data_IF_227548660163
#
_entry.id   IF_227548660163
#
_cell.length_a   1.000
_cell.length_b   1.000
_cell.length_c   1.000
_cell.angle_alpha   90.00
_cell.angle_beta   90.00
_cell.angle_gamma   90.00
#
_symmetry.space_group_name_H-M   'P 1'
#
loop_
_entity.id
_entity.type
_entity.pdbx_description
1 polymer ?
#
# COMPACT_ATOMS: atom_id res chain seq x y z
N UNK A 1 -25.10 -41.63 -11.93
CA UNK A 1 -25.47 -40.94 -10.91
C UNK A 1 -24.72 -39.64 -10.30
N UNK A 2 -23.44 -40.25 -9.98
CA UNK A 2 -22.78 -39.35 -9.04
C UNK A 2 -22.17 -38.17 -10.07
N UNK A 3 -22.54 -38.05 -11.49
CA UNK A 3 -22.14 -37.20 -12.40
C UNK A 3 -23.04 -35.84 -12.66
N UNK A 4 -24.35 -36.83 -12.71
CA UNK A 4 -25.25 -35.52 -12.83
C UNK A 4 -25.83 -35.03 -11.26
N UNK A 5 -25.46 -35.52 -10.32
CA UNK A 5 -25.34 -34.55 -9.10
C UNK A 5 -24.76 -33.63 -8.89
N UNK A 6 -23.26 -33.98 -9.73
CA UNK A 6 -22.51 -32.73 -9.40
C UNK A 6 -22.92 -31.40 -10.42
N UNK A 7 -23.45 -31.91 -11.72
CA UNK A 7 -23.87 -31.32 -12.94
C UNK A 7 -24.86 -29.87 -12.22
N UNK A 8 -25.66 -30.72 -11.50
CA UNK A 8 -27.24 -29.99 -10.65
C UNK A 8 -26.48 -29.36 -9.50
N UNK A 9 -25.46 -29.74 -8.68
CA UNK A 9 -25.27 -28.74 -7.92
C UNK A 9 -24.39 -27.02 -8.33
N UNK A 10 -23.28 -28.26 -9.69
CA UNK A 10 -22.72 -26.92 -10.20
C UNK A 10 -23.91 -25.66 -10.84
N UNK A 11 -24.74 -26.32 -11.66
CA UNK A 11 -25.74 -25.42 -12.43
C UNK A 11 -26.54 -24.60 -10.93
N UNK A 12 -26.36 -24.88 -9.76
CA UNK A 12 -27.27 -24.39 -8.71
C UNK A 12 -26.27 -23.61 -8.12
N UNK A 13 -24.87 -23.57 -7.97
CA UNK A 13 -24.04 -22.84 -7.70
C UNK A 13 -24.23 -21.31 -8.74
N UNK A 14 -24.01 -21.90 -10.07
CA UNK A 14 -24.22 -20.42 -10.85
C UNK A 14 -25.45 -20.12 -10.84
N UNK A 15 -26.75 -20.07 -10.61
CA UNK A 15 -27.72 -19.92 -10.47
C UNK A 15 -27.75 -18.85 -9.35
N UNK A 16 -27.26 -19.28 -8.31
CA UNK A 16 -27.27 -18.36 -6.49
C UNK A 16 -26.46 -17.42 -6.95
N UNK A 17 -25.33 -17.19 -7.47
CA UNK A 17 -24.14 -16.36 -7.88
C UNK A 17 -24.82 -15.12 -9.17
N UNK A 18 -25.75 -15.78 -10.69
CA UNK A 18 -26.36 -14.43 -11.13
C UNK A 18 -27.37 -14.05 -10.38
N UNK A 19 -28.22 -14.67 -9.56
CA UNK A 19 -28.87 -13.99 -8.84
C UNK A 19 -28.25 -13.04 -8.00
N UNK A 20 -27.54 -13.51 -7.22
CA UNK A 20 -26.75 -12.13 -5.95
C UNK A 20 -25.90 -11.55 -6.93
N UNK A 21 -25.30 -11.20 -7.89
CA UNK A 21 -24.83 -10.81 -9.31
C UNK A 21 -26.12 -9.20 -9.91
N UNK A 22 -27.26 -9.99 -9.86
CA UNK A 22 -28.48 -9.19 -10.47
C UNK A 22 -28.79 -8.22 -9.04
N UNK A 23 -29.18 -8.93 -7.96
CA UNK A 23 -29.66 -8.28 -6.91
C UNK A 23 -28.37 -7.01 -6.59
N UNK A 24 -27.56 -7.24 -6.63
CA UNK A 24 -25.93 -6.05 -6.40
C UNK A 24 -26.00 -5.11 -7.38
N UNK A 25 -26.22 -5.49 -8.77
CA UNK A 25 -26.35 -4.36 -9.61
C UNK A 25 -27.50 -3.57 -9.54
N UNK A 26 -28.62 -3.76 -9.07
CA UNK A 26 -29.59 -2.82 -8.08
C UNK A 26 -29.83 -2.54 -6.85
N UNK A 27 -28.82 -2.65 -6.03
CA UNK A 27 -28.56 -1.95 -4.78
C UNK A 27 -27.85 -1.36 -4.74
N UNK A 28 -26.54 -1.79 -5.76
CA UNK A 28 -25.28 -0.45 -5.23
C UNK A 28 -25.64 0.53 -6.41
N UNK A 29 -25.41 1.89 -5.06
CA UNK A 29 -25.47 3.12 -6.62
C UNK A 29 -24.36 3.10 -6.94
N UNK A 30 -24.71 3.96 -8.54
CA UNK A 30 -23.61 3.87 -9.30
C UNK A 30 -23.60 5.52 -9.48
N UNK A 31 -23.35 6.50 -8.69
CA UNK A 31 -23.35 7.65 -7.91
C UNK A 31 -22.01 8.04 -6.89
N UNK A 32 -21.56 8.95 -7.32
CA UNK A 32 -20.25 9.22 -6.10
C UNK A 32 -21.08 9.48 -4.74
N UNK A 33 -20.51 8.87 -3.75
CA UNK A 33 -21.24 9.17 -2.77
C UNK A 33 -19.92 9.32 -1.80
N UNK A 34 -20.00 10.10 -0.08
CA UNK A 34 -18.85 10.34 0.44
C UNK A 34 -19.40 9.60 1.70
N UNK A 35 -18.04 9.52 2.69
CA UNK A 35 -18.27 8.74 4.05
C UNK A 35 -17.15 9.49 4.90
N UNK A 36 -17.32 11.18 5.73
CA UNK A 36 -16.22 11.26 6.89
C UNK A 36 -16.36 10.96 7.89
N UNK A 37 -14.60 10.62 8.18
CA UNK A 37 -14.29 10.07 9.70
C UNK A 37 -13.79 11.05 10.03
N UNK A 38 -13.25 10.89 11.28
CA UNK A 38 -12.25 11.90 12.18
C UNK A 38 -11.05 12.21 11.42
N UNK A 39 -10.16 11.08 10.82
CA UNK A 39 -9.24 11.41 9.63
C UNK A 39 -9.60 11.23 8.12
N UNK A 40 -10.50 10.35 7.52
CA UNK A 40 -10.14 10.34 6.28
C UNK A 40 -11.67 10.89 5.77
N UNK A 41 -11.86 11.03 4.41
CA UNK A 41 -12.71 11.29 3.59
C UNK A 41 -12.74 10.33 2.60
N UNK A 42 -13.90 9.36 2.72
CA UNK A 42 -14.00 7.69 1.12
C UNK A 42 -15.19 8.75 0.45
N UNK A 43 -14.36 8.95 -0.95
CA UNK A 43 -15.40 8.89 -2.07
C UNK A 43 -15.43 7.91 -2.70
N UNK A 44 -16.69 7.23 -2.72
CA UNK A 44 -16.86 6.05 -3.40
C UNK A 44 -18.09 5.25 -4.33
N UNK A 45 -17.38 4.71 -5.55
CA UNK A 45 -18.88 5.03 -6.83
C UNK A 45 -19.01 2.90 -7.13
N UNK A 46 -20.01 2.81 -7.15
CA UNK A 46 -20.68 1.51 -7.74
C UNK A 46 -19.76 0.35 -6.34
N UNK A 47 -19.76 0.70 -5.19
CA UNK A 47 -19.63 0.00 -4.08
C UNK A 47 -20.94 -0.24 -2.99
N UNK A 48 -21.05 -1.29 -1.88
CA UNK A 48 -21.91 -1.27 -1.04
C UNK A 48 -21.79 0.41 -0.22
N UNK A 49 -22.07 0.79 0.65
CA UNK A 49 -22.25 1.87 1.99
C UNK A 49 -21.45 0.79 3.03
N UNK A 50 -22.06 -0.31 3.28
CA UNK A 50 -21.39 -0.84 4.22
C UNK A 50 -20.32 -1.26 3.58
N UNK A 51 -19.84 -1.44 3.12
CA UNK A 51 -18.11 -1.49 2.17
C UNK A 51 -17.30 -0.41 2.04
N UNK A 52 -17.82 0.63 2.37
CA UNK A 52 -17.12 1.97 2.62
C UNK A 52 -17.18 2.31 3.76
N UNK A 53 -18.40 1.99 4.35
CA UNK A 53 -17.99 1.93 6.17
C UNK A 53 -16.86 1.48 6.64
N UNK A 54 -16.98 -0.37 6.29
CA UNK A 54 -15.98 -1.20 6.78
C UNK A 54 -14.27 -0.74 6.28
N UNK A 55 -14.25 -0.24 5.09
CA UNK A 55 -12.92 0.26 5.23
C UNK A 55 -12.65 1.65 5.89
N UNK A 56 -13.84 2.68 5.71
CA UNK A 56 -13.44 3.53 7.08
C UNK A 56 -13.21 3.30 8.89
N UNK A 57 -13.74 2.10 9.07
CA UNK A 57 -13.34 1.52 10.04
C UNK A 57 -11.97 0.89 10.60
N UNK A 58 -11.75 0.15 8.95
CA UNK A 58 -10.44 -0.20 9.12
C UNK A 58 -9.17 0.70 8.78
N UNK A 59 -9.24 2.09 8.44
CA UNK A 59 -8.15 3.23 8.26
C UNK A 59 -8.25 3.32 10.24
N UNK A 60 -9.22 4.19 10.23
CA UNK A 60 -9.58 4.46 11.43
C UNK A 60 -8.75 3.64 12.68
N UNK A 61 -9.33 2.30 12.49
CA UNK A 61 -8.47 1.21 13.61
C UNK A 61 -6.83 1.05 13.38
N UNK A 62 -6.27 1.86 12.25
CA UNK A 62 -4.58 1.58 11.60
C UNK A 62 -4.24 3.23 11.97
N UNK A 63 -5.26 3.96 12.05
CA UNK A 63 -4.16 5.12 12.18
C UNK A 63 -3.65 5.75 12.86
N UNK A 64 -4.04 5.25 14.41
CA UNK A 64 -3.29 6.09 15.36
C UNK A 64 -1.82 4.94 15.37
N UNK A 65 -2.37 3.73 15.27
CA UNK A 65 -1.10 2.95 15.05
C UNK A 65 0.68 3.06 14.33
N UNK A 66 0.09 3.49 12.80
CA UNK A 66 0.66 3.66 12.05
C UNK A 66 1.42 5.03 12.14
N UNK A 67 0.63 5.97 12.43
CA UNK A 67 1.41 7.21 12.99
C UNK A 67 2.20 7.25 13.73
N UNK A 68 1.58 6.71 15.16
CA UNK A 68 2.93 6.46 15.90
C UNK A 68 4.22 5.64 15.95
N UNK A 69 3.76 4.60 14.95
CA UNK A 69 5.22 3.77 14.88
C UNK A 69 6.07 4.83 13.95
N UNK A 70 5.44 5.31 12.61
CA UNK A 70 6.06 6.25 11.93
C UNK A 70 6.66 7.39 12.45
N UNK A 71 5.97 7.99 13.18
CA UNK A 71 6.37 9.05 13.97
C UNK A 71 5.95 10.19 12.95
N UNK A 72 4.82 10.27 12.54
CA UNK A 72 4.32 10.94 11.24
C UNK A 72 4.04 12.38 12.16
N UNK A 73 4.03 13.33 10.97
CA UNK A 73 3.58 14.81 11.89
C UNK A 73 1.82 14.86 11.51
N UNK A 74 1.56 16.06 12.40
CA UNK A 74 -0.08 16.42 11.97
C UNK A 74 -0.34 16.78 10.57
N UNK A 75 -1.02 16.14 9.79
CA UNK A 75 -1.79 16.54 8.59
C UNK A 75 -3.70 16.70 8.59
N UNK A 76 -3.64 17.21 7.36
CA UNK A 76 -5.28 17.46 7.43
C UNK A 76 -5.85 16.10 6.80
N UNK A 77 -6.89 16.03 6.89
CA UNK A 77 -8.01 14.39 6.15
C UNK A 77 -7.10 14.14 5.17
N UNK A 78 -7.28 12.88 5.27
CA UNK A 78 -6.79 11.98 3.68
C UNK A 78 -7.97 11.50 3.29
N UNK A 79 -7.79 11.77 1.61
CA UNK A 79 -8.72 11.80 0.60
C UNK A 79 -8.78 10.65 0.46
N UNK A 80 -10.00 9.64 -0.34
CA UNK A 80 -9.82 8.39 -0.07
C UNK A 80 -10.39 8.35 -1.69
N UNK A 81 -10.04 7.55 -2.43
CA UNK A 81 -11.03 7.35 -3.69
C UNK A 81 -10.97 6.10 -3.93
N UNK A 82 -12.61 5.53 -4.35
CA UNK A 82 -12.72 4.19 -4.22
C UNK A 82 -13.22 3.84 -5.69
N UNK A 83 -12.54 2.89 -6.05
CA UNK A 83 -13.36 2.26 -7.73
C UNK A 83 -14.01 1.20 -7.52
N UNK A 84 -15.10 0.45 -7.94
CA UNK A 84 -15.30 -0.40 -8.36
C UNK A 84 -14.78 -1.24 -9.70
N UNK A 85 -13.87 -0.81 -10.38
CA UNK A 85 -13.26 -1.19 -12.03
C UNK A 85 -11.88 -0.63 -11.75
N UNK A 86 -11.02 -1.39 -12.59
CA UNK A 86 -9.58 -0.96 -12.92
C UNK A 86 -10.02 0.40 -14.23
N UNK A 87 -10.97 0.42 -14.71
CA UNK A 87 -11.45 1.23 -15.87
C UNK A 87 -11.29 2.88 -15.21
N UNK A 88 -12.32 2.57 -14.15
CA UNK A 88 -12.38 4.22 -13.83
C UNK A 88 -11.46 4.23 -12.68
N UNK A 89 -10.97 3.56 -12.62
CA UNK A 89 -9.80 3.86 -11.59
C UNK A 89 -8.75 4.21 -12.59
N UNK A 90 -8.26 4.39 -13.59
CA UNK A 90 -7.49 4.58 -14.95
C UNK A 90 -7.55 5.95 -15.55
N UNK A 91 -9.13 6.00 -15.43
CA UNK A 91 -9.72 7.22 -16.34
C UNK A 91 -9.63 8.42 -15.22
N UNK A 92 -9.70 8.39 -13.57
CA UNK A 92 -10.02 9.46 -13.17
C UNK A 92 -7.92 9.45 -12.45
N UNK A 93 -7.36 8.29 -12.64
CA UNK A 93 -5.73 8.62 -12.45
C UNK A 93 -4.76 8.97 -12.97
N UNK A 94 -5.47 8.66 -14.68
CA UNK A 94 -4.77 8.94 -15.58
C UNK A 94 -3.59 7.69 -16.04
N UNK A 95 -3.32 6.71 -14.89
CA UNK A 95 -2.76 5.25 -15.11
C UNK A 95 -2.69 4.37 -16.11
N UNK A 96 -1.94 3.75 -17.03
CA UNK A 96 -2.30 2.94 -18.21
C UNK A 96 -1.68 1.46 -17.35
N UNK A 97 -1.17 1.44 -16.48
CA UNK A 97 -0.77 0.10 -16.15
C UNK A 97 -1.60 -0.70 -15.00
N UNK A 98 -1.82 -2.18 -14.74
CA UNK A 98 -2.45 -2.69 -14.05
C UNK A 98 -2.34 -2.60 -12.42
N UNK A 99 -2.23 -1.19 -11.99
CA UNK A 99 -1.70 -1.22 -10.54
C UNK A 99 -3.51 -1.30 -9.70
N UNK A 100 -3.40 -1.50 -8.55
CA UNK A 100 -4.28 -1.67 -7.82
C UNK A 100 -4.34 -0.39 -6.75
N UNK A 101 -3.41 0.25 -6.71
CA UNK A 101 -3.58 1.39 -5.77
C UNK A 101 -2.68 2.98 -6.00
N UNK A 102 -2.65 3.94 -5.56
CA UNK A 102 -1.58 4.81 -5.82
C UNK A 102 -1.91 6.05 -5.11
N UNK A 103 -0.69 6.45 -4.37
CA UNK A 103 -0.98 8.12 -4.02
C UNK A 103 -0.98 8.67 -4.67
N UNK A 104 -1.77 10.08 -4.46
CA UNK A 104 -1.65 11.48 -5.12
C UNK A 104 -1.26 12.28 -4.36
N UNK A 105 0.06 12.13 -3.58
CA UNK A 105 0.55 12.79 -2.53
C UNK A 105 0.27 12.77 -1.04
N UNK A 106 0.53 13.67 -0.11
CA UNK A 106 0.40 13.20 1.46
C UNK A 106 -0.61 13.43 2.18
N UNK A 107 -2.07 13.61 1.07
CA UNK A 107 -3.21 13.69 1.75
C UNK A 107 -4.49 12.98 1.17
N UNK A 108 -4.13 12.28 -0.03
CA UNK A 108 -4.60 11.58 -1.12
C UNK A 108 -4.21 10.53 -1.54
N UNK A 109 -5.16 9.46 -1.75
CA UNK A 109 -4.78 8.30 -2.70
C UNK A 109 -6.55 7.78 -2.86
N UNK A 110 -5.91 6.24 -4.48
CA UNK A 110 -6.95 6.27 -5.32
C UNK A 110 -6.79 4.52 -5.32
N UNK A 111 -7.43 3.71 -4.61
CA UNK A 111 -7.47 1.95 -5.05
C UNK A 111 -8.75 2.01 -5.80
N UNK A 112 -8.22 0.45 -5.77
CA UNK A 112 -9.48 -0.61 -6.73
C UNK A 112 -9.98 -1.01 -5.59
N UNK A 113 -11.39 -0.85 -4.98
CA UNK A 113 -12.41 -2.16 -4.24
C UNK A 113 -12.40 -3.49 -5.41
N UNK A 114 -11.89 -4.55 -4.98
CA UNK A 114 -12.12 -6.02 -5.70
C UNK A 114 -12.71 -6.91 -4.87
N UNK A 115 -13.69 -7.61 -4.88
CA UNK A 115 -14.69 -8.51 -4.59
C UNK A 115 -15.11 -9.61 -5.70
N UNK A 116 -15.83 -10.87 -5.28
CA UNK A 116 -16.26 -11.86 -6.38
C UNK A 116 -16.99 -11.69 -7.29
N UNK A 117 -17.64 -10.56 -7.08
CA UNK A 117 -18.53 -9.97 -8.36
C UNK A 117 -17.71 -9.20 -9.35
N UNK A 118 -17.03 -8.32 -8.76
CA UNK A 118 -16.29 -7.83 -9.94
C UNK A 118 -14.52 -7.90 -10.28
N UNK A 119 -13.90 -9.27 -10.04
CA UNK A 119 -13.11 -9.37 -9.80
C UNK A 119 -13.11 -11.40 -9.46
N UNK A 120 -12.23 -12.06 -10.72
CA UNK A 120 -12.14 -13.56 -10.52
C UNK A 120 -11.13 -14.10 -9.20
N UNK A 121 -10.10 -13.27 -9.19
CA UNK A 121 -9.79 -13.48 -7.97
C UNK A 121 -9.40 -12.28 -7.39
N UNK A 122 -10.39 -11.89 -6.66
CA UNK A 122 -10.47 -10.63 -6.17
C UNK A 122 -8.98 -10.35 -4.72
N UNK A 123 -8.34 -9.50 -4.73
CA UNK A 123 -7.45 -9.42 -3.78
C UNK A 123 -7.90 -8.78 -2.68
N UNK A 124 -7.25 -8.47 -1.59
CA UNK A 124 -7.71 -7.95 -0.12
C UNK A 124 -7.82 -6.35 -0.69
N UNK A 125 -8.82 -5.91 -0.91
CA UNK A 125 -8.85 -4.38 -0.63
C UNK A 125 -8.72 -3.34 0.78
N UNK A 126 -8.93 -3.88 1.72
CA UNK A 126 -8.87 -3.42 2.97
C UNK A 126 -6.98 -3.12 3.07
N UNK A 127 -6.10 -3.94 2.78
CA UNK A 127 -4.64 -4.21 2.87
C UNK A 127 -4.47 -3.25 1.82
N UNK A 128 -4.90 -2.94 0.48
CA UNK A 128 -4.27 -2.05 -0.75
C UNK A 128 -4.53 -0.57 0.53
N UNK A 129 -5.84 -0.41 0.65
CA UNK A 129 -6.12 0.47 1.29
C UNK A 129 -4.74 1.37 2.30
N UNK A 130 -4.30 0.12 3.31
CA UNK A 130 -3.44 0.71 4.25
C UNK A 130 -2.25 0.44 3.80
N UNK A 131 -1.67 -0.24 2.60
CA UNK A 131 -0.57 0.32 1.43
C UNK A 131 -0.81 1.56 1.34
N UNK A 132 -1.35 2.03 0.70
CA UNK A 132 -1.75 3.49 0.21
C UNK A 132 -1.67 4.36 1.26
N UNK A 133 -2.41 4.63 2.54
CA UNK A 133 -2.83 5.09 3.04
C UNK A 133 -0.56 5.28 3.63
N UNK A 134 0.07 4.23 4.14
CA UNK A 134 1.48 4.21 4.33
C UNK A 134 2.08 4.96 3.29
N UNK A 135 1.40 4.99 2.06
CA UNK A 135 2.68 5.73 1.79
C UNK A 135 2.47 6.94 1.66
N UNK A 136 1.05 7.79 1.55
CA UNK A 136 0.52 9.00 2.36
C UNK A 136 1.14 9.50 3.81
N UNK A 137 1.57 8.41 4.48
CA UNK A 137 2.75 9.02 5.89
C UNK A 137 3.92 9.30 5.16
N UNK A 138 4.08 8.35 4.79
CA UNK A 138 5.91 8.37 4.40
C UNK A 138 5.82 9.83 3.70
N UNK A 139 5.35 10.48 2.58
CA UNK A 139 4.80 11.51 2.03
C UNK A 139 5.21 12.68 3.13
N UNK A 140 3.90 13.06 4.02
CA UNK A 140 3.72 13.66 5.05
C UNK A 140 5.44 13.76 5.80
N UNK A 141 5.96 12.84 6.33
CA UNK A 141 7.22 12.75 6.85
C UNK A 141 8.50 13.43 5.78
N UNK A 142 8.52 12.71 4.91
CA UNK A 142 9.54 13.43 3.68
C UNK A 142 8.96 14.95 3.41
N UNK A 143 7.70 15.56 3.02
CA UNK A 143 7.70 16.82 3.29
C UNK A 143 8.34 17.82 4.12
N UNK A 144 7.54 16.76 5.27
CA UNK A 144 8.34 18.23 6.71
C UNK A 144 9.51 17.92 7.04
N UNK A 145 10.05 17.02 6.56
CA UNK A 145 11.93 16.89 6.51
C UNK A 145 11.98 17.85 5.35
N UNK A 146 11.90 18.22 4.20
CA UNK A 146 12.18 18.52 3.14
C UNK A 146 11.96 20.07 3.41
N UNK A 147 11.64 20.69 4.07
CA UNK A 147 10.76 22.05 4.49
C UNK A 147 12.33 22.88 5.55
N UNK A 148 12.65 21.66 6.25
CA UNK A 148 14.02 22.33 7.00
C UNK A 148 15.21 22.05 6.39
N UNK A 149 15.16 21.91 4.78
CA UNK A 149 16.64 21.28 3.78
C UNK A 149 16.59 22.69 2.76
N UNK A 150 15.14 22.67 2.14
CA UNK A 150 14.72 23.73 1.09
C UNK A 150 14.45 25.15 1.32
N UNK A 151 14.99 25.79 1.15
CA UNK A 151 14.96 27.02 1.68
C UNK A 151 14.37 28.34 0.67
N UNK A 152 13.02 28.22 0.34
CA UNK A 152 12.22 28.42 -0.55
C UNK A 152 11.29 29.54 0.11
N UNK A 153 10.44 30.28 -0.50
CA UNK A 153 9.21 30.87 -0.19
C UNK A 153 8.20 30.93 -0.88
N UNK A 154 8.57 30.04 -1.97
CA UNK A 154 7.39 29.95 -3.14
C UNK A 154 7.13 28.59 -3.00
N UNK A 155 5.98 28.08 -2.82
CA UNK A 155 5.55 26.77 -3.19
C UNK A 155 5.58 25.85 -4.55
N UNK A 156 5.26 26.37 -5.51
CA UNK A 156 5.53 25.76 -6.90
C UNK A 156 7.48 25.47 -7.00
N UNK A 157 8.30 26.42 -6.53
CA UNK A 157 9.32 25.83 -6.59
C UNK A 157 9.73 24.57 -5.49
N UNK A 158 9.10 25.19 -4.36
CA UNK A 158 9.20 23.87 -3.41
C UNK A 158 8.39 22.68 -3.88
N UNK A 159 7.48 22.24 -4.62
CA UNK A 159 7.01 21.36 -5.09
C UNK A 159 7.91 20.47 -5.91
N UNK A 160 8.39 21.48 -7.22
CA UNK A 160 9.32 20.81 -8.35
C UNK A 160 10.50 20.40 -7.66
N UNK A 161 11.07 21.26 -6.77
CA UNK A 161 12.26 20.47 -6.12
C UNK A 161 12.10 19.58 -4.83
N UNK A 162 11.30 19.08 -4.64
CA UNK A 162 10.97 18.31 -3.55
C UNK A 162 10.29 16.95 -4.53
N UNK A 163 9.75 16.76 -5.76
CA UNK A 163 9.36 15.78 -6.94
C UNK A 163 10.67 15.40 -7.32
N UNK A 164 11.35 16.42 -7.41
CA UNK A 164 13.13 15.83 -8.28
C UNK A 164 13.72 15.32 -7.33
N UNK A 165 13.95 15.57 -5.95
CA UNK A 165 14.19 14.89 -5.08
C UNK A 165 14.18 13.55 -4.88
N UNK A 166 12.67 13.60 -4.38
CA UNK A 166 11.76 12.10 -3.76
C UNK A 166 12.24 11.25 -5.53
N UNK A 167 11.80 11.65 -6.35
CA UNK A 167 12.12 10.80 -7.85
C UNK A 167 13.62 10.29 -8.46
N UNK A 168 14.47 10.84 -7.27
CA UNK A 168 15.81 10.71 -7.63
C UNK A 168 16.84 10.08 -6.55
N UNK A 169 15.86 10.43 -5.45
CA UNK A 169 16.68 9.52 -3.96
C UNK A 169 16.06 9.04 -2.75
N UNK A 170 14.81 8.76 -3.22
CA UNK A 170 13.86 7.84 -2.51
C UNK A 170 14.50 6.35 -2.72
N UNK A 171 14.48 5.61 -2.24
CA UNK A 171 14.73 4.26 -2.85
C UNK A 171 13.12 3.43 -2.94
N UNK A 172 12.78 2.77 -4.31
CA UNK A 172 11.68 2.47 -4.32
C UNK A 172 11.74 1.18 -3.45
N UNK A 173 12.77 0.53 -3.05
CA UNK A 173 12.31 -0.67 -2.08
C UNK A 173 11.93 -0.68 -0.70
N UNK A 174 12.25 0.70 -0.23
CA UNK A 174 12.10 1.56 1.10
C UNK A 174 10.63 1.72 1.10
N UNK A 175 10.08 2.86 0.13
CA UNK A 175 9.10 3.01 -0.45
C UNK A 175 7.76 2.07 0.11
N UNK A 176 7.92 1.00 -0.91
CA UNK A 176 7.71 -0.52 -0.84
C UNK A 176 7.31 -0.91 -0.03
N UNK A 177 8.51 -1.58 0.49
CA UNK A 177 8.53 -2.21 2.15
C UNK A 177 7.85 -1.82 3.02
N UNK A 178 8.19 -0.11 3.38
CA UNK A 178 7.30 -0.11 4.14
C UNK A 178 5.64 -0.16 4.48
N UNK A 179 4.96 0.45 3.15
CA UNK A 179 4.06 0.00 2.81
C UNK A 179 3.25 -1.49 2.88
N UNK A 180 3.89 -2.23 2.97
CA UNK A 180 4.08 -4.11 2.70
C UNK A 180 3.71 -3.84 4.32
N UNK A 181 4.82 -4.00 5.20
CA UNK A 181 4.66 -3.69 6.21
C UNK A 181 3.62 -3.49 7.13
N UNK A 182 2.93 -2.37 7.00
CA UNK A 182 2.42 -1.94 7.59
C UNK A 182 1.11 -2.42 7.38
N UNK A 183 0.56 -2.48 6.07
CA UNK A 183 -0.38 -3.82 5.49
C UNK A 183 -0.64 -5.33 5.87
N UNK A 184 0.44 -5.59 6.44
CA UNK A 184 1.00 -6.96 7.06
C UNK A 184 0.82 -7.98 5.90
N UNK A 185 0.88 -7.72 5.16
CA UNK A 185 1.47 -8.24 3.58
C UNK A 185 2.81 -9.36 3.36
N UNK A 186 2.29 -10.38 3.81
CA UNK A 186 3.57 -11.89 4.14
C UNK A 186 3.10 -12.68 2.95
N UNK A 187 4.49 -12.82 2.32
CA UNK A 187 4.58 -13.82 1.00
C UNK A 187 5.43 -15.22 1.51
N UNK A 188 5.32 -16.00 2.00
CA UNK A 188 5.93 -17.13 2.69
C UNK A 188 6.50 -17.65 1.28
N UNK A 189 5.97 -17.95 0.64
CA UNK A 189 6.51 -18.62 -0.69
C UNK A 189 8.00 -17.81 -1.44
N UNK A 190 7.68 -16.47 -1.37
CA UNK A 190 8.28 -15.37 -1.72
C UNK A 190 10.26 -15.45 -0.84
N UNK A 191 9.48 -15.49 0.41
CA UNK A 191 10.92 -15.75 1.04
C UNK A 191 11.91 -16.60 0.98
N UNK A 192 11.84 -18.16 0.00
CA UNK A 192 12.78 -19.01 0.04
C UNK A 192 12.81 -18.51 -1.25
N UNK A 193 12.18 -17.80 -2.74
CA UNK A 193 12.98 -16.98 -3.63
C UNK A 193 14.38 -16.48 -3.17
N UNK A 194 14.07 -15.52 -2.19
CA UNK A 194 14.86 -14.15 -2.22
C UNK A 194 16.36 -15.00 -1.34
N UNK A 195 16.01 -15.85 -1.19
CA UNK A 195 17.14 -16.58 -0.55
C UNK A 195 18.22 -17.41 -1.71
N UNK A 196 17.57 -18.00 -2.38
CA UNK A 196 18.17 -18.69 -3.59
C UNK A 196 18.49 -17.60 -4.64
N UNK A 197 18.32 -16.11 -4.83
CA UNK A 197 19.24 -15.48 -5.54
C UNK A 197 20.10 -14.45 -5.15
N UNK A 198 20.55 -13.89 -3.65
CA UNK A 198 20.92 -13.34 -3.01
C UNK A 198 20.63 -11.77 -3.56
N UNK A 199 19.41 -11.26 -3.52
CA UNK A 199 18.84 -10.13 -4.40
C UNK A 199 19.13 -9.05 -3.24
N UNK A 200 19.26 -8.10 -4.21
CA UNK A 200 20.67 -6.75 -3.40
C UNK A 200 19.30 -5.57 -3.15
N UNK A 201 19.11 -4.46 -3.11
CA UNK A 201 18.52 -3.51 -2.87
C UNK A 201 18.35 -2.71 -4.56
N UNK A 202 19.43 -2.62 -4.94
CA UNK A 202 19.19 -1.97 -6.21
C UNK A 202 18.60 -3.08 -6.91
N UNK A 203 18.48 -4.27 -7.17
CA UNK A 203 17.79 -4.69 -7.62
C UNK A 203 16.72 -5.04 -7.31
N UNK A 204 15.99 -4.52 -6.25
CA UNK A 204 14.70 -4.65 -5.60
C UNK A 204 14.47 -3.33 -6.21
N UNK A 205 15.08 -2.43 -6.29
CA UNK A 205 14.70 -0.94 -6.78
C UNK A 205 14.11 -1.06 -8.30
N UNK A 206 14.81 -2.21 -9.22
CA UNK A 206 14.22 -1.95 -10.75
C UNK A 206 13.05 -3.59 -11.06
N UNK A 207 12.95 -4.16 -9.75
CA UNK A 207 11.85 -5.18 -9.96
C UNK A 207 10.80 -5.23 -9.23
N UNK A 208 9.74 -5.84 -9.44
CA UNK A 208 8.45 -6.05 -8.70
C UNK A 208 8.75 -7.52 -7.91
N UNK A 209 9.90 -7.80 -7.68
CA UNK A 209 10.07 -8.20 -6.56
C UNK A 209 10.00 -7.99 -5.00
N UNK A 210 10.40 -6.47 -4.95
CA UNK A 210 9.83 -5.65 -3.90
C UNK A 210 8.74 -6.37 -3.50
N UNK A 211 7.06 -6.16 -3.75
CA UNK A 211 5.97 -6.56 -3.67
C UNK A 211 5.92 -8.03 -2.97
N UNK A 212 6.97 -8.73 -3.51
CA UNK A 212 7.01 -9.89 -2.86
C UNK A 212 7.25 -10.44 -1.22
N UNK A 213 8.41 -9.35 -1.23
CA UNK A 213 9.74 -9.78 0.22
C UNK A 213 10.06 -8.55 0.72
N UNK A 214 9.39 -7.46 0.78
CA UNK A 214 9.69 -6.16 1.03
C UNK A 214 9.53 -6.27 2.48
N UNK A 215 8.48 -6.78 2.99
CA UNK A 215 7.79 -7.32 4.07
C UNK A 215 9.37 -7.62 5.32
N UNK A 216 9.93 -8.44 4.66
CA UNK A 216 11.01 -8.92 5.34
C UNK A 216 11.73 -8.00 5.23
N UNK A 217 12.34 -6.76 4.91
CA UNK A 217 13.30 -5.79 4.80
C UNK A 217 12.75 -5.13 5.89
N UNK A 218 11.49 -4.74 6.43
CA UNK A 218 11.53 -3.96 7.25
C UNK A 218 11.10 -4.95 8.89
N UNK A 219 11.06 -6.28 8.58
CA UNK A 219 10.97 -6.76 9.26
C UNK A 219 12.22 -7.21 10.05
N UNK A 220 13.42 -6.93 9.49
CA UNK A 220 15.06 -7.61 9.96
C UNK A 220 15.17 -5.97 10.12
N UNK A 221 14.88 -4.67 9.63
CA UNK A 221 15.33 -3.90 10.55
C UNK A 221 14.91 -3.63 11.85
N UNK A 222 13.64 -3.62 11.65
CA UNK A 222 12.56 -3.70 13.33
C UNK A 222 13.12 -4.77 14.45
N UNK A 223 13.95 -5.88 13.94
CA UNK A 223 13.60 -7.08 14.56
C UNK A 223 15.80 -6.34 15.14
N UNK A 224 16.46 -6.09 14.43
CA UNK A 224 17.81 -5.52 14.77
C UNK A 224 17.77 -4.19 15.45
N UNK A 225 17.01 -3.15 15.05
CA UNK A 225 17.43 -1.67 15.62
C UNK A 225 16.24 -1.39 15.89
N UNK A 226 14.82 -2.01 16.24
CA UNK A 226 13.71 -2.06 16.97
C UNK A 226 13.17 -0.94 16.14
N UNK A 227 11.79 -0.49 16.48
CA UNK A 227 11.15 0.37 15.51
C UNK A 227 10.95 1.46 15.11
N UNK A 228 12.04 2.30 15.82
CA UNK A 228 12.28 3.68 15.79
C UNK A 228 13.19 3.71 15.15
N UNK A 229 13.65 2.89 14.25
CA UNK A 229 14.95 3.23 13.26
C UNK A 229 14.30 3.49 12.06
N UNK A 230 13.41 2.90 11.50
CA UNK A 230 12.35 3.19 10.41
C UNK A 230 11.62 4.50 10.45
N UNK A 231 11.07 5.22 11.48
CA UNK A 231 11.03 7.01 10.70
C UNK A 231 12.32 7.76 10.30
N UNK A 232 13.51 7.09 11.23
CA UNK A 232 14.54 7.71 10.83
C UNK A 232 15.67 7.67 9.43
N UNK A 233 15.17 6.44 8.78
CA UNK A 233 15.53 6.13 7.48
C UNK A 233 14.89 6.79 6.13
N UNK A 234 13.25 6.84 6.76
CA UNK A 234 12.11 7.35 5.78
C UNK A 234 13.06 9.24 5.84
N UNK A 235 13.07 9.52 6.80
CA UNK A 235 13.87 11.32 6.95
C UNK A 235 15.12 11.35 6.66
N UNK A 236 15.74 9.99 6.44
CA UNK A 236 17.49 10.46 5.95
C UNK A 236 16.89 9.96 4.39
N UNK A 237 15.93 9.78 4.12
CA UNK A 237 15.53 9.85 2.39
C UNK A 237 16.01 7.89 1.77
N UNK A 238 16.22 6.99 3.00
CA UNK A 238 16.92 5.28 2.91
C UNK A 238 18.61 5.53 2.83
N UNK A 239 19.13 6.54 3.26
CA UNK A 239 20.83 6.41 3.68
C UNK A 239 20.72 5.47 4.72
N UNK A 240 21.07 4.40 4.30
CA UNK A 240 21.70 3.00 5.57
C UNK A 240 23.09 3.13 6.31
N UNK A 241 24.13 4.08 5.64
CA UNK A 241 25.34 4.63 6.56
C UNK A 241 25.22 5.46 7.36
N UNK A 242 24.50 6.37 6.92
CA UNK A 242 23.89 7.35 8.50
C UNK A 242 23.07 7.65 8.94
N UNK A 243 21.96 6.37 9.15
CA UNK A 243 20.61 6.11 9.55
C UNK A 243 21.59 4.60 10.81
N UNK A 244 21.93 3.48 9.94
CA UNK A 244 22.58 2.44 10.56
C UNK A 244 23.57 1.67 10.95
N UNK A 245 24.23 2.74 10.78
CA UNK A 245 26.34 3.22 10.72
C UNK A 245 26.74 1.86 9.84
N UNK A 246 26.10 1.12 9.38
CA UNK A 246 26.84 -0.04 8.56
C UNK A 246 26.53 0.46 6.95
N UNK A 247 27.26 -0.47 6.31
CA UNK A 247 27.46 -0.23 4.85
C UNK A 247 26.12 -0.92 4.15
N UNK A 248 25.34 -0.98 3.25
CA UNK A 248 24.62 -1.44 2.33
C UNK A 248 25.29 -2.38 2.04
N UNK A 249 25.87 -3.04 2.16
CA UNK A 249 26.65 -4.48 1.59
C UNK A 249 26.30 -5.11 3.20
N UNK A 250 26.70 -4.73 3.88
CA UNK A 250 26.70 -5.40 5.64
C UNK A 250 25.27 -5.59 5.87
N UNK A 251 24.36 -4.41 5.25
CA UNK A 251 23.20 -4.65 5.47
C UNK A 251 22.12 -5.90 4.69
N UNK A 252 22.45 -5.90 3.37
CA UNK A 252 22.14 -6.81 2.40
C UNK A 252 22.75 -8.03 2.92
N UNK A 253 24.15 -8.64 3.30
CA UNK A 253 24.19 -9.43 4.22
C UNK A 253 23.55 -9.91 5.38
N UNK A 254 22.89 -9.18 6.34
CA UNK A 254 22.69 -9.26 7.53
C UNK A 254 21.10 -9.78 7.21
N UNK A 255 20.16 -9.10 6.36
CA UNK A 255 19.20 -9.04 5.70
C UNK A 255 19.09 -10.60 5.16
N UNK A 256 19.92 -11.10 4.57
CA UNK A 256 19.99 -12.66 4.02
C UNK A 256 19.66 -13.56 4.82
N UNK A 257 20.79 -13.34 5.97
CA UNK A 257 21.42 -13.90 6.77
C UNK A 257 19.82 -14.47 8.28
N UNK A 258 19.62 -13.04 8.51
CA UNK A 258 18.36 -13.13 8.86
C UNK A 258 16.96 -14.05 8.23
N UNK A 259 16.58 -13.91 6.95
CA UNK A 259 15.99 -14.64 6.17
C UNK A 259 16.53 -16.08 6.13
N UNK A 260 17.70 -16.84 6.26
CA UNK A 260 17.67 -18.00 6.74
C UNK A 260 17.53 -18.30 7.79
N UNK A 261 17.63 -17.72 9.08
CA UNK A 261 17.41 -18.06 10.62
C UNK A 261 16.07 -18.35 11.06
N UNK A 262 15.25 -17.27 9.94
CA UNK A 262 13.92 -16.90 10.26
C UNK A 262 13.09 -17.76 9.30
N UNK A 263 13.09 -18.18 8.48
CA UNK A 263 12.20 -18.78 7.51
C UNK A 263 12.91 -20.07 6.32
#
# INVERSE_FOLDING_TARGET
MRKYKLLVILLGIIGVFYIARTIRTFTVKHKAQTLESEHFIISYDGIYKSEAEKLSEHLENNYAPIRENLKDVKHKLIKVFVYDSQYKFNTATGLKENTKGTSRGPNEFHFIWTNWFNSIFPDDPLKTALHEFTHCIQLNILINKAKETIITQDRLTFEKEFDKKFGTEYPRWLWESISIFEAKEVNTLSVKYAKSKNLTLEELNNSNQIYNIGYTIIEYVTSKWGKDIVPQLISSFGDIEKTLKITPEEFEKGWIAFLEKKY
#
